data_IF_965092002379
#
_entry.id   IF_965092002379
#
_cell.length_a   1.000
_cell.length_b   1.000
_cell.length_c   1.000
_cell.angle_alpha   90.00
_cell.angle_beta   90.00
_cell.angle_gamma   90.00
#
_symmetry.space_group_name_H-M   'P 1'
#
loop_
_entity.id
_entity.type
_entity.pdbx_description
1 polymer ?
#
# COMPACT_ATOMS: atom_id res chain seq x y z
N UNK A 1 -8.62 14.12 12.79
CA UNK A 1 -8.17 15.25 12.05
C UNK A 1 -7.51 14.64 10.90
N UNK A 2 -6.56 15.74 10.51
CA UNK A 2 -6.07 15.16 8.92
C UNK A 2 -4.43 15.86 8.72
N UNK A 3 -3.51 15.28 8.03
CA UNK A 3 -1.99 15.48 8.35
C UNK A 3 -1.38 15.66 6.80
N UNK A 4 0.00 15.90 6.44
CA UNK A 4 0.08 15.71 4.92
C UNK A 4 1.11 14.32 5.48
N UNK A 5 1.16 14.10 4.55
CA UNK A 5 1.95 12.50 5.09
C UNK A 5 2.97 12.19 4.02
N UNK A 6 4.05 11.86 5.10
CA UNK A 6 5.35 11.80 4.79
C UNK A 6 5.58 12.67 2.91
N UNK A 7 6.05 12.24 1.81
CA UNK A 7 6.92 12.70 0.84
C UNK A 7 5.37 13.03 0.01
N UNK A 8 4.09 12.48 -0.02
CA UNK A 8 3.13 12.12 -0.70
C UNK A 8 2.58 13.69 -0.77
N UNK A 9 2.60 15.07 -0.29
CA UNK A 9 2.55 16.20 -0.53
C UNK A 9 0.94 16.44 0.14
N UNK A 10 0.56 15.51 0.13
CA UNK A 10 -0.66 15.44 0.36
C UNK A 10 -1.40 15.04 1.93
N UNK A 11 -2.60 15.68 1.85
CA UNK A 11 -3.62 15.94 3.04
C UNK A 11 -4.40 14.50 3.45
N UNK A 12 -3.94 13.65 4.09
CA UNK A 12 -4.72 12.15 4.42
C UNK A 12 -5.04 12.50 6.17
N UNK A 13 -6.67 11.54 5.94
CA UNK A 13 -7.16 11.62 7.07
C UNK A 13 -6.56 10.66 8.38
N UNK A 14 -6.89 10.71 9.10
CA UNK A 14 -6.02 10.11 10.11
C UNK A 14 -6.53 8.43 10.38
N UNK A 15 -7.30 7.78 10.01
CA UNK A 15 -7.86 6.75 9.67
C UNK A 15 -7.94 6.16 8.73
N UNK A 16 -7.74 5.37 8.00
CA UNK A 16 -8.12 4.14 6.46
C UNK A 16 -9.04 3.28 7.23
N UNK A 17 -9.39 2.27 6.37
CA UNK A 17 -10.18 1.50 6.27
C UNK A 17 -9.37 0.54 5.40
N UNK A 18 -9.01 -0.84 6.19
CA UNK A 18 -9.08 -2.02 5.48
C UNK A 18 -9.64 -3.11 5.48
N UNK A 19 -10.02 -3.26 3.79
CA UNK A 19 -11.27 -4.49 3.72
C UNK A 19 -10.56 -6.21 4.08
N UNK A 20 -11.31 -6.60 4.84
CA UNK A 20 -11.13 -7.24 5.21
C UNK A 20 -12.61 -9.02 5.44
N UNK A 21 -12.30 -10.09 4.27
CA UNK A 21 -13.36 -10.68 4.60
C UNK A 21 -14.68 -10.27 3.16
N UNK A 22 -15.34 -11.68 3.30
CA UNK A 22 -16.63 -11.33 2.00
C UNK A 22 -18.28 -11.02 3.07
N UNK A 23 -17.97 -10.78 4.01
CA UNK A 23 -18.94 -10.41 4.51
C UNK A 23 -20.13 -9.60 4.42
N UNK A 24 -21.41 -8.57 5.11
CA UNK A 24 -21.91 -8.04 4.45
C UNK A 24 -21.19 -6.31 4.04
N UNK A 25 -21.41 -6.29 2.92
CA UNK A 25 -20.55 -5.42 1.92
C UNK A 25 -21.34 -3.88 1.64
N UNK A 26 -22.92 -4.25 1.90
CA UNK A 26 -23.84 -3.34 1.98
C UNK A 26 -23.77 -2.50 3.37
N UNK A 27 -23.30 -2.63 3.78
CA UNK A 27 -23.22 -1.67 5.55
C UNK A 27 -21.92 -1.42 5.33
N UNK A 28 -20.81 -1.86 4.63
CA UNK A 28 -19.43 -0.98 4.74
C UNK A 28 -19.62 -0.51 3.47
N UNK A 29 -20.26 -0.80 2.23
CA UNK A 29 -20.77 0.83 1.30
C UNK A 29 -21.16 2.16 1.68
N UNK A 30 -22.38 1.51 2.59
CA UNK A 30 -22.93 2.38 3.16
C UNK A 30 -22.51 3.78 4.30
N UNK A 31 -21.44 3.08 4.71
CA UNK A 31 -20.54 3.91 5.98
C UNK A 31 -19.32 4.15 5.05
N UNK A 32 -19.24 3.92 4.21
CA UNK A 32 -18.15 4.64 2.54
C UNK A 32 -18.76 5.86 1.97
N UNK A 33 -20.54 5.41 1.90
CA UNK A 33 -21.07 6.89 1.23
C UNK A 33 -21.23 8.16 1.95
N UNK A 34 -21.50 7.65 3.31
CA UNK A 34 -22.01 8.59 4.37
C UNK A 34 -20.39 9.34 5.05
N UNK A 35 -19.33 8.64 4.42
CA UNK A 35 -18.23 8.92 4.95
C UNK A 35 -16.83 8.76 4.60
N UNK A 36 -16.65 8.84 3.27
CA UNK A 36 -15.27 8.69 2.17
C UNK A 36 -14.19 8.80 3.23
N UNK A 37 -13.55 7.61 3.05
CA UNK A 37 -11.93 7.39 3.74
C UNK A 37 -11.23 6.31 2.50
N UNK A 38 -9.84 6.56 2.85
CA UNK A 38 -9.14 5.67 2.19
C UNK A 38 -9.02 4.52 2.08
N UNK A 39 -8.96 3.27 1.34
CA UNK A 39 -9.22 2.16 1.35
C UNK A 39 -8.52 0.93 1.21
N UNK A 40 -7.82 0.34 2.17
CA UNK A 40 -6.72 -0.76 1.42
C UNK A 40 -7.25 -1.95 1.17
N UNK A 41 -6.97 -2.28 -0.12
CA UNK A 41 -7.35 -3.65 -0.34
C UNK A 41 -6.16 -4.74 -0.60
N UNK A 42 -6.33 -5.69 0.08
CA UNK A 42 -5.32 -6.89 0.54
C UNK A 42 -5.66 -8.21 -0.45
N UNK A 43 -4.89 -8.80 -1.31
CA UNK A 43 -5.36 -10.16 -1.67
C UNK A 43 -6.31 -9.77 -3.22
N UNK A 44 -7.52 -9.87 -2.92
CA UNK A 44 -8.76 -9.56 -3.92
C UNK A 44 -9.50 -8.36 -4.10
N UNK A 45 -8.80 -7.34 -4.35
CA UNK A 45 -9.34 -6.29 -4.73
C UNK A 45 -10.62 -6.49 -5.50
N UNK A 46 -10.89 -7.14 -6.62
CA UNK A 46 -12.07 -6.57 -7.95
C UNK A 46 -13.51 -7.47 -7.16
N UNK A 47 -13.44 -8.34 -6.20
CA UNK A 47 -14.74 -8.23 -5.23
C UNK A 47 -15.25 -6.59 -4.87
N UNK A 48 -14.68 -5.70 -4.93
CA UNK A 48 -15.43 -4.42 -3.95
C UNK A 48 -15.11 -3.42 -5.01
N UNK A 49 -14.45 -3.35 -6.81
CA UNK A 49 -14.62 -2.66 -7.32
C UNK A 49 -15.40 -1.95 -7.95
N UNK A 50 -16.57 -2.61 -8.00
CA UNK A 50 -17.69 -2.26 -8.57
C UNK A 50 -18.50 -1.59 -7.23
N UNK A 51 -18.56 -1.98 -6.38
CA UNK A 51 -19.53 -1.43 -5.07
C UNK A 51 -19.05 -0.11 -4.91
N UNK A 52 -17.63 0.35 -4.65
CA UNK A 52 -17.13 1.31 -4.23
C UNK A 52 -16.93 2.36 -5.37
N UNK A 53 -17.61 2.16 -6.70
CA UNK A 53 -17.12 3.52 -7.72
C UNK A 53 -17.93 4.57 -7.35
N UNK A 54 -17.21 5.75 -8.09
CA UNK A 54 -17.99 6.72 -7.81
C UNK A 54 -17.81 7.57 -6.38
N UNK A 55 -17.74 6.59 -5.30
CA UNK A 55 -17.92 7.00 -3.93
C UNK A 55 -16.63 8.09 -3.42
N UNK A 56 -15.86 8.31 -4.33
CA UNK A 56 -14.23 8.73 -4.42
C UNK A 56 -13.53 9.02 -3.07
N UNK A 57 -13.22 7.53 -2.85
CA UNK A 57 -12.35 7.00 -1.90
C UNK A 57 -10.92 7.00 -2.28
N UNK A 58 -9.76 7.16 -1.91
CA UNK A 58 -8.63 6.68 -1.87
C UNK A 58 -8.73 4.93 -2.34
N UNK A 59 -8.03 4.66 -3.36
CA UNK A 59 -7.71 3.40 -3.65
C UNK A 59 -6.19 2.92 -3.14
N UNK A 60 -6.33 1.87 -1.78
CA UNK A 60 -4.79 1.96 -2.10
C UNK A 60 -4.52 -0.16 -1.97
N UNK A 61 -3.65 -0.11 -2.40
CA UNK A 61 -3.08 -1.83 -2.67
C UNK A 61 -2.19 -2.24 -1.90
N UNK A 62 -1.99 -3.23 -1.90
CA UNK A 62 -1.09 -4.33 -0.59
C UNK A 62 -0.61 -5.26 -1.27
N UNK A 63 1.07 -5.54 -1.94
CA UNK A 63 0.81 -6.56 -2.85
C UNK A 63 2.56 -6.70 -3.08
N UNK A 64 3.00 -8.30 -3.30
CA UNK A 64 4.20 -8.38 -3.30
C UNK A 64 4.52 -8.51 -5.53
N UNK A 65 3.24 -8.20 -5.84
CA UNK A 65 3.17 -8.99 -7.63
C UNK A 65 3.62 -9.75 -7.70
N UNK A 66 3.71 -10.86 -7.13
CA UNK A 66 4.32 -12.04 -7.54
C UNK A 66 5.55 -12.21 -8.20
N UNK A 67 6.43 -11.42 -8.08
CA UNK A 67 7.84 -11.21 -8.68
C UNK A 67 9.18 -12.31 -8.02
N UNK A 68 8.40 -12.28 -7.15
CA UNK A 68 9.33 -14.15 -6.36
C UNK A 68 9.66 -14.91 -7.27
N UNK A 69 8.63 -15.11 -8.17
CA UNK A 69 8.83 -16.23 -9.29
C UNK A 69 9.72 -15.45 -10.60
N UNK A 70 10.24 -14.67 -10.69
CA UNK A 70 11.17 -14.10 -12.05
C UNK A 70 12.46 -14.68 -11.81
N UNK A 71 12.95 -15.00 -12.52
CA UNK A 71 14.22 -15.77 -12.96
C UNK A 71 15.38 -14.48 -13.60
N UNK A 72 14.88 -13.04 -13.96
CA UNK A 72 15.65 -12.15 -14.21
C UNK A 72 15.14 -11.14 -14.16
N UNK A 73 15.76 -9.51 -14.10
CA UNK A 73 14.92 -8.45 -13.90
C UNK A 73 14.03 -7.90 -14.70
N UNK A 74 14.29 -8.00 -16.21
CA UNK A 74 12.87 -8.60 -17.23
C UNK A 74 11.40 -9.03 -16.74
N UNK A 75 11.80 -10.32 -16.67
CA UNK A 75 11.00 -10.87 -15.94
C UNK A 75 10.08 -10.53 -14.63
N UNK A 76 10.94 -9.82 -13.88
CA UNK A 76 10.22 -9.40 -12.51
C UNK A 76 9.67 -7.85 -13.22
N UNK A 77 10.27 -7.43 -13.85
CA UNK A 77 9.18 -6.25 -14.39
C UNK A 77 8.17 -6.56 -15.03
N UNK A 78 8.25 -7.12 -16.16
CA UNK A 78 6.95 -7.72 -16.73
C UNK A 78 5.63 -7.95 -15.82
N UNK A 79 6.27 -9.29 -14.82
CA UNK A 79 5.18 -9.72 -13.82
C UNK A 79 4.47 -8.41 -13.19
N UNK A 80 5.52 -7.44 -12.25
CA UNK A 80 5.02 -6.72 -11.72
C UNK A 80 4.04 -5.69 -12.36
N UNK A 81 4.91 -5.06 -13.52
CA UNK A 81 3.39 -4.64 -14.49
C UNK A 81 2.55 -5.14 -14.96
N UNK A 82 1.71 -6.45 -14.86
CA UNK A 82 1.24 -7.15 -15.27
C UNK A 82 0.04 -7.48 -13.67
N UNK A 83 0.41 -7.54 -12.88
CA UNK A 83 -0.31 -7.23 -11.72
C UNK A 83 -0.65 -6.21 -11.37
N UNK A 84 0.29 -4.57 -11.80
CA UNK A 84 -0.35 -3.02 -11.58
C UNK A 84 -1.57 -3.39 -12.49
N UNK A 85 -1.65 -3.65 -13.92
CA UNK A 85 -2.71 -3.15 -15.18
C UNK A 85 -3.68 -4.45 -14.68
N UNK A 86 -3.51 -5.18 -14.27
CA UNK A 86 -4.69 -6.16 -13.41
C UNK A 86 -5.51 -5.33 -12.47
N UNK A 87 -4.78 -4.60 -11.40
CA UNK A 87 -5.04 -3.73 -10.17
C UNK A 87 -5.69 -2.67 -10.74
N UNK A 88 -5.05 -2.00 -11.67
CA UNK A 88 -5.55 -0.37 -11.85
C UNK A 88 -7.21 -1.09 -12.85
N UNK A 89 -7.26 -1.67 -13.32
CA UNK A 89 -8.38 -2.12 -14.56
C UNK A 89 -9.64 -2.93 -12.95
N UNK A 90 -9.61 -3.30 -11.98
CA UNK A 90 -10.39 -3.61 -11.10
C UNK A 90 -10.01 -2.43 -9.94
N UNK A 91 -9.64 -1.40 -10.04
CA UNK A 91 -10.21 -0.17 -9.10
C UNK A 91 -11.43 0.16 -9.88
N UNK A 92 -11.91 0.59 -8.43
CA UNK A 92 -13.36 1.48 -8.92
C UNK A 92 -13.37 2.74 -9.53
N UNK A 93 -12.74 3.58 -9.68
CA UNK A 93 -12.43 5.20 -10.07
C UNK A 93 -10.80 4.89 -11.42
N UNK A 94 -10.35 3.80 -11.59
CA UNK A 94 -9.53 3.54 -12.41
C UNK A 94 -8.15 4.09 -12.39
N UNK A 95 -7.53 3.95 -11.26
CA UNK A 95 -6.18 4.59 -10.35
C UNK A 95 -6.48 3.95 -9.55
N UNK A 96 -4.93 3.83 -9.08
CA UNK A 96 -4.15 3.51 -7.22
C UNK A 96 -4.12 4.63 -6.52
N UNK A 97 -4.26 5.16 -5.84
CA UNK A 97 -3.60 6.13 -4.82
C UNK A 97 -2.49 5.76 -4.14
N UNK A 98 -2.37 4.61 -3.74
CA UNK A 98 -0.96 4.30 -2.97
C UNK A 98 -1.04 2.78 -3.60
N UNK A 99 0.69 2.11 -3.82
CA UNK A 99 0.79 0.74 -4.20
C UNK A 99 2.16 0.67 -2.90
N UNK A 100 1.41 -0.39 -1.84
CA UNK A 100 2.63 -0.97 -0.95
C UNK A 100 2.87 -1.99 -1.59
N UNK A 101 4.34 -2.02 -1.86
CA UNK A 101 5.02 -3.09 -2.01
C UNK A 101 5.16 -4.25 -0.82
N UNK A 102 4.65 -5.50 -1.15
CA UNK A 102 4.87 -6.45 0.55
C UNK A 102 6.07 -7.06 0.14
N UNK A 103 6.81 -7.39 1.12
CA UNK A 103 8.06 -8.03 1.03
C UNK A 103 7.96 -8.95 2.32
N UNK A 104 7.61 -10.01 1.53
CA UNK A 104 7.28 -10.99 2.82
C UNK A 104 8.62 -12.09 3.25
N UNK A 105 9.45 -11.81 2.18
CA UNK A 105 10.73 -13.17 2.13
C UNK A 105 11.83 -12.10 1.78
N UNK A 106 12.86 -12.18 2.05
CA UNK A 106 14.16 -12.20 1.43
C UNK A 106 14.00 -12.44 -0.20
N UNK A 107 14.11 -11.08 -1.17
CA UNK A 107 13.97 -10.72 -2.61
C UNK A 107 15.59 -11.15 -3.48
N UNK A 108 15.58 -11.24 -4.39
CA UNK A 108 17.33 -11.41 -5.08
C UNK A 108 17.28 -9.97 -5.42
N UNK A 109 18.32 -9.20 -5.81
CA UNK A 109 18.62 -7.83 -5.80
C UNK A 109 17.96 -7.86 -7.52
N UNK A 110 17.76 -8.37 -8.30
CA UNK A 110 16.86 -8.48 -9.65
C UNK A 110 15.70 -8.56 -9.71
N UNK A 111 15.15 -9.39 -8.73
CA UNK A 111 13.29 -9.09 -8.52
C UNK A 111 13.06 -7.82 -7.99
N UNK A 112 13.82 -7.15 -6.90
CA UNK A 112 13.97 -5.60 -6.09
C UNK A 112 14.02 -4.71 -7.10
N UNK A 113 15.07 -4.40 -8.23
CA UNK A 113 15.11 -3.77 -9.45
C UNK A 113 14.20 -3.82 -10.02
N UNK A 114 13.39 -5.17 -10.97
CA UNK A 114 12.45 -5.20 -11.73
C UNK A 114 11.53 -4.62 -10.99
N UNK A 115 10.99 -4.84 -10.21
CA UNK A 115 9.73 -4.38 -9.23
C UNK A 115 9.73 -2.83 -9.07
N UNK A 116 10.60 -2.49 -8.64
CA UNK A 116 10.74 -0.34 -8.61
C UNK A 116 10.93 0.33 -9.85
N UNK A 117 11.44 -0.65 -11.31
CA UNK A 117 11.42 -0.40 -12.34
C UNK A 117 10.02 0.16 -12.70
N UNK A 118 9.46 -1.37 -12.48
CA UNK A 118 7.71 -1.21 -13.09
C UNK A 118 6.93 -0.12 -12.17
N UNK A 119 7.14 -0.46 -10.62
CA UNK A 119 6.42 0.91 -9.74
C UNK A 119 6.59 2.26 -10.18
N UNK A 120 7.96 2.12 -10.62
CA UNK A 120 8.41 4.04 -11.19
C UNK A 120 7.49 4.14 -12.69
N UNK A 121 7.96 3.10 -13.44
CA UNK A 121 6.96 3.13 -14.85
C UNK A 121 5.43 3.24 -14.82
N UNK A 122 4.79 3.00 -13.70
CA UNK A 122 3.48 2.96 -13.00
C UNK A 122 2.82 4.26 -12.87
N UNK A 123 3.47 4.96 -11.71
CA UNK A 123 3.95 6.24 -11.66
C UNK A 123 3.97 7.36 -12.33
N UNK A 124 4.88 6.93 -13.45
CA UNK A 124 5.48 7.91 -14.22
C UNK A 124 3.84 7.84 -15.46
N UNK A 125 3.20 6.86 -15.84
CA UNK A 125 1.79 6.78 -16.46
C UNK A 125 0.99 6.71 -15.69
N UNK A 126 1.31 7.32 -14.03
CA UNK A 126 -0.28 8.06 -13.29
C UNK A 126 -1.35 6.79 -13.37
N UNK A 127 -0.64 5.69 -13.46
CA UNK A 127 -1.45 4.12 -12.73
C UNK A 127 -1.17 4.12 -11.22
N UNK A 128 -0.38 4.67 -10.71
CA UNK A 128 -0.03 4.70 -9.43
C UNK A 128 0.35 6.36 -9.06
N UNK A 129 -0.21 6.70 -7.70
CA UNK A 129 0.14 7.99 -7.51
C UNK A 129 1.72 8.08 -6.96
N UNK A 130 1.51 7.13 -5.67
CA UNK A 130 2.33 7.04 -4.61
C UNK A 130 2.83 5.72 -4.15
N UNK A 131 4.06 5.35 -3.72
CA UNK A 131 4.74 4.38 -3.97
C UNK A 131 4.72 3.72 -1.97
N UNK A 132 4.55 2.76 -1.86
CA UNK A 132 4.67 2.32 -0.11
C UNK A 132 5.39 1.18 0.07
N UNK A 133 6.07 0.84 1.58
CA UNK A 133 6.57 -0.21 1.46
C UNK A 133 5.89 -0.80 2.77
N UNK A 134 5.44 -2.20 2.83
CA UNK A 134 4.47 -2.72 3.66
C UNK A 134 5.48 -3.42 4.34
N UNK A 135 5.70 -4.00 5.09
CA UNK A 135 6.81 -4.22 6.57
C UNK A 135 6.07 -5.56 7.03
N UNK A 136 6.05 -6.33 6.50
CA UNK A 136 5.76 -7.61 6.22
C UNK A 136 6.49 -8.83 6.85
N UNK A 137 6.74 -8.91 8.38
CA UNK A 137 7.52 -9.76 8.59
C UNK A 137 9.15 -9.04 9.28
N UNK A 138 9.95 -10.26 9.59
CA UNK A 138 11.58 -9.98 10.27
C UNK A 138 11.77 -8.87 9.23
N UNK A 139 12.70 -7.38 10.00
CA UNK A 139 12.49 -6.43 9.65
C UNK A 139 13.97 -6.06 8.52
N UNK A 140 14.95 -7.28 8.56
CA UNK A 140 16.12 -7.37 8.28
C UNK A 140 15.68 -7.48 6.41
N UNK A 141 15.21 -8.16 5.74
CA UNK A 141 14.56 -8.03 4.33
C UNK A 141 14.33 -6.48 3.51
N UNK A 142 12.91 -6.26 4.59
CA UNK A 142 12.63 -4.56 4.35
C UNK A 142 13.57 -3.13 4.91
N UNK A 143 14.15 -3.41 5.93
CA UNK A 143 15.50 -2.57 6.04
C UNK A 143 16.42 -2.71 5.05
N UNK A 144 16.90 -3.69 4.62
CA UNK A 144 17.89 -3.37 3.36
C UNK A 144 17.80 -3.02 2.09
N UNK A 145 16.02 -3.58 1.74
CA UNK A 145 15.14 -2.85 0.46
C UNK A 145 15.43 -1.31 0.89
N UNK A 146 14.53 -1.29 1.65
CA UNK A 146 14.42 0.62 2.06
C UNK A 146 16.12 1.48 2.26
N UNK A 147 17.06 0.67 2.62
CA UNK A 147 18.44 1.28 2.79
C UNK A 147 18.86 1.15 1.48
N UNK A 148 19.22 0.72 0.54
CA UNK A 148 19.58 0.63 -1.01
C UNK A 148 18.85 1.50 -2.23
N UNK A 149 17.26 1.27 -1.32
CA UNK A 149 16.61 2.15 -2.53
C UNK A 149 15.60 3.25 -2.10
N UNK A 150 15.65 4.30 -2.51
CA UNK A 150 14.88 5.65 -1.51
C UNK A 150 13.47 5.83 -2.69
N UNK A 151 12.60 5.13 -3.09
CA UNK A 151 11.60 5.07 -3.65
C UNK A 151 10.55 5.44 -3.30
N UNK A 152 10.09 5.18 -2.08
CA UNK A 152 8.96 5.37 -1.30
C UNK A 152 8.75 6.36 -0.78
N UNK A 153 7.37 6.95 -0.64
CA UNK A 153 6.62 7.69 -0.44
C UNK A 153 5.97 7.53 1.44
N UNK A 154 5.27 6.79 1.23
CA UNK A 154 5.01 5.86 2.52
C UNK A 154 5.14 4.25 3.29
N UNK A 155 5.40 4.31 4.25
CA UNK A 155 5.76 2.69 4.88
C UNK A 155 4.18 2.33 5.83
N UNK A 156 4.01 1.05 5.42
CA UNK A 156 3.00 1.02 6.35
C UNK A 156 3.60 -0.69 7.31
N UNK A 157 2.97 -0.39 8.24
CA UNK A 157 3.76 -0.97 9.41
C UNK A 157 2.98 -1.33 10.73
N UNK A 158 3.56 -2.88 10.99
CA UNK A 158 2.56 -3.27 12.59
C UNK A 158 3.40 -2.72 13.75
N UNK A 159 2.50 -2.11 14.47
CA UNK A 159 3.57 -1.82 15.90
C UNK A 159 3.74 -3.39 16.49
N UNK A 160 5.45 -3.48 16.81
CA UNK A 160 5.93 -4.11 17.25
C UNK A 160 7.38 -3.74 17.52
N UNK A 161 8.08 -4.78 17.85
CA UNK A 161 9.54 -5.29 18.00
C UNK A 161 10.62 -3.94 17.28
N UNK A 162 10.62 -3.93 15.78
CA UNK A 162 10.68 -3.34 15.08
C UNK A 162 10.17 -1.99 14.52
N UNK A 163 9.38 -1.80 15.33
CA UNK A 163 8.21 -0.33 14.58
C UNK A 163 9.33 0.90 14.91
N UNK A 164 10.11 0.97 16.28
CA UNK A 164 10.79 1.90 16.54
C UNK A 164 12.18 2.26 15.57
N UNK A 165 12.39 1.49 14.99
CA UNK A 165 13.56 1.21 13.89
C UNK A 165 13.10 1.98 12.55
N UNK A 166 12.01 1.27 12.14
CA UNK A 166 10.81 2.13 10.97
C UNK A 166 10.56 3.53 10.94
N UNK A 167 10.38 3.70 12.35
CA UNK A 167 9.80 5.34 12.68
C UNK A 167 10.91 6.33 12.30
N UNK A 168 12.34 5.54 13.20
CA UNK A 168 13.92 6.13 12.80
C UNK A 168 13.98 6.70 11.33
N UNK A 169 13.88 5.72 10.53
CA UNK A 169 14.20 5.73 9.81
C UNK A 169 13.24 6.32 8.24
N UNK A 170 11.71 6.45 8.70
CA UNK A 170 10.76 6.83 8.11
C UNK A 170 11.32 8.94 8.71
N UNK A 171 11.67 9.14 9.49
CA UNK A 171 11.77 10.22 9.95
C UNK A 171 13.29 10.73 9.07
N UNK A 172 14.09 10.29 9.41
CA UNK A 172 15.38 10.64 9.03
C UNK A 172 14.52 10.50 7.13
N UNK A 173 14.25 9.93 6.45
CA UNK A 173 13.94 10.16 5.10
C UNK A 173 12.70 10.91 4.64
N UNK A 174 11.98 11.47 5.82
CA UNK A 174 10.87 12.39 5.67
C UNK A 174 9.75 11.39 5.19
N UNK A 175 9.30 10.18 5.07
CA UNK A 175 8.25 9.12 4.50
C UNK A 175 7.59 8.96 5.61
N UNK A 176 5.90 8.86 4.92
CA UNK A 176 5.23 8.42 5.78
C UNK A 176 4.88 7.55 6.59
N UNK A 177 4.32 7.37 7.48
CA UNK A 177 3.92 6.25 8.44
C UNK A 177 2.43 6.07 8.62
N UNK A 178 2.14 4.61 8.30
CA UNK A 178 0.77 4.02 8.31
C UNK A 178 0.64 3.14 9.39
N UNK A 179 0.02 3.01 10.25
CA UNK A 179 0.06 1.74 11.16
C UNK A 179 -1.00 0.61 10.98
N UNK A 180 -0.76 -0.77 10.67
CA UNK A 180 -1.62 -1.83 10.58
C UNK A 180 -1.99 -1.87 11.70
N UNK A 181 -3.23 -1.44 12.28
CA UNK A 181 -4.09 -1.80 14.02
C UNK A 181 -3.09 -0.89 15.10
N UNK A 182 -3.84 -1.41 16.24
CA UNK A 182 -3.53 -0.56 17.01
C UNK A 182 -4.73 0.80 17.57
N UNK A 183 -4.12 1.52 18.44
CA UNK A 183 -3.62 3.15 19.11
C UNK A 183 -3.31 4.24 18.09
N UNK A 184 -3.93 4.99 17.30
CA UNK A 184 -3.10 6.33 16.89
C UNK A 184 -1.69 6.54 17.53
N UNK A 185 -0.46 6.84 17.41
CA UNK A 185 0.47 7.16 18.38
C UNK A 185 0.85 8.28 17.58
N UNK A 186 -0.38 8.79 16.79
CA UNK A 186 0.49 10.03 16.17
C UNK A 186 1.68 10.48 15.31
N UNK A 187 1.99 9.24 14.29
CA UNK A 187 2.59 9.64 13.83
C UNK A 187 2.44 9.54 11.99
N UNK A 188 1.01 9.43 12.05
CA UNK A 188 0.24 9.12 10.23
C UNK A 188 -0.87 8.33 10.94
N UNK A 189 -1.50 8.07 9.53
CA UNK A 189 -2.96 6.94 9.80
C UNK A 189 -2.70 5.49 10.32
N UNK A 190 -3.97 5.31 10.86
CA UNK A 190 -4.25 4.06 11.75
C UNK A 190 -4.99 3.14 10.74
N UNK A 191 -5.09 2.12 10.03
CA UNK A 191 -5.88 1.34 9.57
C UNK A 191 -6.44 0.94 10.35
N UNK A 192 -7.68 0.50 10.50
CA UNK A 192 -8.65 -0.16 10.75
C UNK A 192 -9.31 -1.30 10.19
N UNK A 193 -8.88 -2.24 10.86
CA UNK A 193 -10.24 -3.50 10.57
C UNK A 193 -11.52 -3.34 10.35
N UNK A 194 -12.16 -3.11 9.31
CA UNK A 194 -13.46 -3.15 8.63
C UNK A 194 -13.86 -4.73 8.67
N UNK A 195 -14.42 -5.16 9.41
CA UNK A 195 -14.91 -6.43 9.22
C UNK A 195 -16.58 -6.55 8.52
N UNK A 196 -16.51 -7.46 7.79
CA UNK A 196 -18.33 -7.32 7.15
C UNK A 196 -18.52 -8.83 8.04
N UNK A 197 -19.35 -8.61 8.73
CA UNK A 197 -19.92 -9.53 9.46
C UNK A 197 -20.71 -10.58 9.22
#
# INVERSE_FOLDING_TARGET
MSSVLGRTNRVWPEEWWKLVGFGDRESVVSALKAEPRPVLAMGSPGIWAHELRGLGCDWLVCDSGGVERARDEGEAMQIMMGEIVQRVSNSPDGGISVWFLSVARAWEEFQINGALAALESAREERLVDHLGLHVAGRAMGVASLWRFHDAFDVVLCRPGEEFDSVLATARERRVGVVQDGGAALGYGPVLREVHCG
#
